data_IF_512029957381
#
_entry.id   IF_512029957381
#
_cell.length_a   1.000
_cell.length_b   1.000
_cell.length_c   1.000
_cell.angle_alpha   90.00
_cell.angle_beta   90.00
_cell.angle_gamma   90.00
#
_symmetry.space_group_name_H-M   'P 1'
#
loop_
_entity.id
_entity.type
_entity.pdbx_description
1 polymer ?
#
# COMPACT_ATOMS: atom_id res chain seq x y z
N UNK A 1 1.07 70.45 -22.28
CA UNK A 1 2.07 69.77 -22.01
C UNK A 1 2.28 69.58 -20.46
N UNK A 2 1.95 70.94 -20.14
CA UNK A 2 2.42 70.71 -18.24
C UNK A 2 1.45 69.49 -17.85
N UNK A 3 0.17 69.52 -18.20
CA UNK A 3 -0.98 68.60 -17.35
C UNK A 3 -0.47 67.21 -17.96
N UNK A 4 0.50 66.78 -18.67
CA UNK A 4 0.75 65.63 -19.49
C UNK A 4 1.78 65.04 -18.38
N UNK A 5 2.43 66.00 -17.94
CA UNK A 5 3.71 65.55 -17.14
C UNK A 5 3.34 65.67 -15.98
N UNK A 6 2.18 66.09 -15.68
CA UNK A 6 1.99 66.10 -13.95
C UNK A 6 1.06 64.84 -13.92
N UNK A 7 0.38 64.38 -14.84
CA UNK A 7 -0.10 62.86 -14.79
C UNK A 7 0.57 61.76 -15.26
N UNK A 8 1.99 61.93 -15.64
CA UNK A 8 3.25 61.13 -15.14
C UNK A 8 3.67 61.06 -14.29
N UNK A 9 3.88 61.88 -13.86
CA UNK A 9 4.59 62.18 -11.69
C UNK A 9 3.18 61.78 -11.05
N UNK A 10 1.95 62.18 -11.63
CA UNK A 10 0.88 61.30 -10.22
C UNK A 10 1.03 60.08 -10.22
N UNK A 11 0.86 59.32 -11.91
CA UNK A 11 1.12 57.73 -11.74
C UNK A 11 2.39 57.47 -11.63
N UNK A 12 3.64 57.78 -11.83
CA UNK A 12 4.36 56.68 -11.20
C UNK A 12 4.91 57.68 -9.89
N UNK A 13 4.60 58.19 -8.89
CA UNK A 13 4.57 58.21 -7.96
C UNK A 13 3.24 57.49 -7.15
N UNK A 14 2.09 57.31 -7.59
CA UNK A 14 1.37 56.39 -7.39
C UNK A 14 0.53 55.28 -7.54
N UNK A 15 2.05 54.47 -8.50
CA UNK A 15 2.41 52.94 -8.68
C UNK A 15 3.23 52.60 -7.96
N UNK A 16 3.57 53.48 -6.84
CA UNK A 16 4.62 53.01 -5.74
C UNK A 16 4.64 52.65 -4.82
N UNK A 17 2.96 53.21 -4.04
CA UNK A 17 2.00 52.09 -2.79
C UNK A 17 1.46 50.87 -3.80
N UNK A 18 1.63 50.54 -4.94
CA UNK A 18 1.73 49.05 -5.18
C UNK A 18 2.36 48.24 -4.97
N UNK A 19 3.61 48.61 -5.44
CA UNK A 19 4.71 48.11 -5.94
C UNK A 19 5.14 47.07 -4.61
N UNK A 20 5.22 48.92 -3.47
CA UNK A 20 5.69 47.96 -2.20
C UNK A 20 4.94 47.01 -1.32
N UNK A 21 3.69 47.36 -1.65
CA UNK A 21 3.31 46.01 -0.96
C UNK A 21 3.15 44.58 -1.90
N UNK A 22 3.69 44.02 -3.48
CA UNK A 22 4.50 43.25 -3.89
C UNK A 22 5.46 42.78 -3.38
N UNK A 23 6.36 44.13 -3.17
CA UNK A 23 7.84 43.99 -2.94
C UNK A 23 7.65 43.44 -1.44
N UNK A 24 6.85 43.78 -0.57
CA UNK A 24 6.26 43.33 0.99
C UNK A 24 6.37 41.62 1.29
N UNK A 25 5.31 41.39 0.19
CA UNK A 25 4.77 39.83 0.17
C UNK A 25 5.66 39.05 -0.62
N UNK A 26 6.67 39.50 -1.26
CA UNK A 26 7.75 39.35 -2.07
C UNK A 26 8.81 38.66 -0.77
N UNK A 27 9.24 39.67 -0.11
CA UNK A 27 10.37 39.76 0.87
C UNK A 27 9.90 38.29 2.49
N UNK A 28 8.58 38.77 2.15
CA UNK A 28 7.65 37.96 3.60
C UNK A 28 8.01 35.98 3.28
N UNK A 29 7.81 36.16 1.64
CA UNK A 29 7.54 34.97 0.71
C UNK A 29 8.82 34.05 0.86
N UNK A 30 9.73 34.85 0.76
CA UNK A 30 11.63 34.85 1.01
C UNK A 30 12.14 34.39 2.22
N UNK A 31 11.63 35.19 3.41
CA UNK A 31 11.59 34.47 4.54
C UNK A 31 11.01 33.99 5.13
N UNK A 32 9.95 33.34 4.79
CA UNK A 32 9.44 31.76 4.83
C UNK A 32 10.11 30.51 3.92
N UNK A 33 10.77 31.06 3.23
CA UNK A 33 11.49 29.81 2.49
C UNK A 33 12.64 29.35 2.95
N UNK A 34 13.09 30.63 3.27
CA UNK A 34 14.42 30.42 4.03
C UNK A 34 14.37 29.47 5.75
N UNK A 35 12.93 30.07 6.45
CA UNK A 35 12.68 28.98 7.59
C UNK A 35 12.42 27.83 7.53
N UNK A 36 11.51 27.54 6.39
CA UNK A 36 11.57 26.46 5.66
C UNK A 36 12.51 25.58 5.43
N UNK A 37 13.29 26.34 4.65
CA UNK A 37 15.17 25.52 4.31
C UNK A 37 15.50 24.97 5.57
N UNK A 38 15.78 25.83 6.42
CA UNK A 38 16.43 26.07 7.67
C UNK A 38 15.37 24.53 8.56
N UNK A 39 14.11 24.50 8.83
CA UNK A 39 13.85 23.61 9.21
C UNK A 39 13.74 22.31 8.44
N UNK A 40 13.76 21.85 7.12
CA UNK A 40 14.73 20.64 6.54
C UNK A 40 16.00 20.37 6.85
N UNK A 41 16.90 21.32 6.92
CA UNK A 41 18.08 20.76 7.02
C UNK A 41 18.08 20.14 8.68
N UNK A 42 17.62 20.82 9.50
CA UNK A 42 17.36 20.70 10.84
C UNK A 42 16.87 19.17 10.98
N UNK A 43 15.61 18.81 10.16
CA UNK A 43 15.16 17.11 9.90
C UNK A 43 16.72 16.31 9.58
N UNK A 44 16.81 16.54 8.52
CA UNK A 44 17.44 15.88 8.19
C UNK A 44 18.82 15.44 8.65
N UNK A 45 19.48 16.94 9.74
CA UNK A 45 20.64 16.23 10.33
C UNK A 45 20.26 15.33 11.78
N UNK A 46 18.78 15.49 12.20
CA UNK A 46 18.11 14.63 13.00
C UNK A 46 18.21 13.45 12.49
N UNK A 47 17.85 13.18 11.14
CA UNK A 47 17.78 11.65 10.57
C UNK A 47 19.01 11.25 10.40
N UNK A 48 20.06 11.56 10.21
CA UNK A 48 21.22 10.94 9.91
C UNK A 48 21.71 10.93 11.18
N UNK A 49 21.30 11.64 12.34
CA UNK A 49 22.03 11.39 13.88
C UNK A 49 21.46 9.88 14.33
N UNK A 50 19.73 9.90 13.95
CA UNK A 50 19.39 8.47 14.31
C UNK A 50 19.68 7.34 13.70
N UNK A 51 20.10 7.61 12.47
CA UNK A 51 20.73 6.43 11.67
C UNK A 51 22.25 6.11 12.11
N UNK A 52 22.99 6.85 12.80
CA UNK A 52 24.18 6.70 13.60
C UNK A 52 25.59 7.42 12.64
N UNK A 53 24.85 8.28 12.10
CA UNK A 53 26.00 9.46 11.61
C UNK A 53 26.38 10.42 12.17
N UNK A 54 27.30 10.91 11.70
CA UNK A 54 27.55 12.05 12.73
C UNK A 54 27.50 12.22 14.75
N UNK A 55 27.86 11.25 14.85
CA UNK A 55 27.79 10.44 16.51
C UNK A 55 28.89 11.52 16.78
N UNK A 56 30.25 11.38 16.64
CA UNK A 56 31.31 12.01 16.91
C UNK A 56 30.94 13.52 17.77
N UNK A 57 30.61 14.13 17.10
CA UNK A 57 29.70 16.12 17.79
C UNK A 57 28.95 15.57 18.41
N UNK A 58 28.14 14.87 18.99
CA UNK A 58 26.98 14.82 19.91
C UNK A 58 27.76 14.73 21.64
N UNK A 59 26.61 15.38 21.91
CA UNK A 59 27.24 15.34 23.60
C UNK A 59 26.32 14.22 24.30
N UNK A 60 26.70 13.71 25.37
CA UNK A 60 26.44 12.11 25.95
C UNK A 60 24.48 12.35 26.20
N UNK A 61 24.67 13.78 26.35
CA UNK A 61 22.93 13.60 27.06
C UNK A 61 21.76 13.72 25.26
N UNK A 62 22.53 14.07 24.44
CA UNK A 62 22.04 13.66 23.26
C UNK A 62 21.86 12.59 22.84
N UNK A 63 23.25 11.86 23.30
CA UNK A 63 23.26 10.25 22.99
C UNK A 63 22.26 9.33 23.40
N UNK A 64 21.98 9.56 24.72
CA UNK A 64 20.89 9.31 26.02
C UNK A 64 19.58 9.43 25.25
N UNK A 65 19.09 10.61 24.60
CA UNK A 65 18.49 10.75 23.83
C UNK A 65 18.19 9.84 22.49
N UNK A 66 18.58 9.91 21.97
CA UNK A 66 18.91 9.55 20.72
C UNK A 66 18.49 7.57 21.06
N UNK A 67 19.37 6.99 22.03
CA UNK A 67 19.29 5.94 22.48
C UNK A 67 17.76 5.41 22.93
N UNK A 68 16.99 6.08 23.72
CA UNK A 68 15.89 6.48 24.46
C UNK A 68 14.83 6.20 22.82
N UNK A 69 14.90 7.23 22.11
CA UNK A 69 14.01 7.22 20.99
C UNK A 69 13.80 6.04 20.32
N UNK A 70 15.56 5.50 20.02
CA UNK A 70 15.68 4.17 19.15
C UNK A 70 15.03 3.01 19.80
N UNK A 71 14.89 2.88 21.35
CA UNK A 71 14.82 1.87 21.89
C UNK A 71 12.96 1.78 22.21
N UNK A 72 12.98 2.81 22.18
CA UNK A 72 11.20 3.07 22.31
C UNK A 72 10.44 2.51 21.03
N UNK A 73 11.37 3.55 19.85
CA UNK A 73 10.33 3.01 18.54
C UNK A 73 10.37 1.86 18.47
N UNK A 74 11.94 1.03 18.21
CA UNK A 74 12.09 -0.48 18.12
C UNK A 74 11.05 -1.26 18.68
N UNK A 75 10.62 -0.73 20.25
CA UNK A 75 9.51 -1.75 21.00
C UNK A 75 8.38 -1.71 20.20
N UNK A 76 7.94 -0.35 19.88
CA UNK A 76 6.53 -0.19 18.97
C UNK A 76 6.56 -0.92 18.29
N UNK A 77 7.34 -1.03 17.28
CA UNK A 77 7.45 -1.70 15.42
C UNK A 77 7.38 -3.25 16.03
N UNK A 78 8.19 -3.58 17.08
CA UNK A 78 8.14 -5.41 17.29
C UNK A 78 6.54 -5.28 17.98
N UNK A 79 6.07 -4.40 18.74
CA UNK A 79 4.72 -5.03 19.04
C UNK A 79 3.89 -4.91 18.02
N UNK A 80 3.65 -4.00 17.09
CA UNK A 80 2.30 -3.84 16.45
C UNK A 80 2.93 -5.18 15.05
N UNK A 81 4.18 -5.29 14.64
CA UNK A 81 4.59 -6.33 14.26
C UNK A 81 3.70 -7.91 14.23
N UNK A 82 4.21 -7.90 15.25
CA UNK A 82 3.15 -9.80 16.50
C UNK A 82 2.65 -9.30 16.14
N UNK A 83 1.71 -8.17 17.05
CA UNK A 83 -0.24 -8.36 16.26
C UNK A 83 -0.40 -8.46 15.12
N UNK A 84 -0.08 -8.32 14.11
CA UNK A 84 -0.32 -7.87 12.96
C UNK A 84 -0.08 -9.38 12.32
N UNK A 85 1.09 -9.97 13.18
CA UNK A 85 1.54 -11.59 12.64
C UNK A 85 0.08 -12.49 13.34
N UNK A 86 0.28 -12.35 14.62
CA UNK A 86 -1.17 -12.81 15.01
C UNK A 86 -2.24 -12.83 14.67
N UNK A 87 -2.92 -11.75 14.36
CA UNK A 87 -3.98 -11.72 13.10
C UNK A 87 -4.43 -12.61 11.86
N UNK A 88 -2.65 -12.67 10.75
CA UNK A 88 -2.62 -13.34 9.78
C UNK A 88 -2.97 -14.79 10.09
N UNK A 89 -2.48 -15.31 11.62
CA UNK A 89 -2.20 -16.25 11.85
C UNK A 89 -3.68 -16.86 12.10
N UNK A 90 -4.02 -16.28 12.76
CA UNK A 90 -5.68 -16.78 12.91
C UNK A 90 -6.79 -16.52 11.63
N UNK A 91 -6.50 -15.52 10.66
CA UNK A 91 -7.07 -15.40 9.92
C UNK A 91 -6.78 -16.66 8.76
N UNK A 92 -5.88 -17.25 8.90
CA UNK A 92 -5.41 -18.35 8.03
C UNK A 92 -5.87 -19.73 8.42
N UNK A 93 -5.70 -19.78 10.28
CA UNK A 93 -6.40 -21.23 10.39
C UNK A 93 -7.95 -21.19 10.91
N UNK A 94 -8.62 -20.01 10.42
CA UNK A 94 -10.21 -19.90 9.88
C UNK A 94 -10.50 -20.66 8.74
N UNK A 95 -9.56 -19.60 8.07
CA UNK A 95 -9.37 -20.50 6.71
C UNK A 95 -9.13 -22.06 6.26
N UNK A 96 -8.39 -22.48 7.04
CA UNK A 96 -7.73 -24.11 6.85
C UNK A 96 -8.86 -24.74 7.61
N UNK A 97 -9.88 -24.22 8.40
CA UNK A 97 -11.14 -24.68 9.13
C UNK A 97 -11.93 -24.91 7.84
N UNK A 98 -12.58 -23.86 7.64
CA UNK A 98 -13.21 -23.58 6.40
C UNK A 98 -12.93 -24.86 5.21
N UNK A 99 -11.98 -24.65 4.98
CA UNK A 99 -11.42 -25.10 3.49
C UNK A 99 -11.33 -27.48 4.13
N UNK A 100 -11.21 -27.48 5.30
CA UNK A 100 -11.43 -28.65 6.00
C UNK A 100 -12.60 -29.45 5.90
N UNK A 101 -14.10 -28.08 6.49
CA UNK A 101 -15.30 -28.62 6.38
C UNK A 101 -15.53 -28.97 5.03
N UNK A 102 -15.49 -27.65 3.98
CA UNK A 102 -16.06 -27.92 2.78
C UNK A 102 -15.07 -29.56 2.22
N UNK A 103 -14.33 -29.65 2.06
CA UNK A 103 -13.45 -30.93 1.57
C UNK A 103 -14.05 -31.95 2.37
N UNK A 104 -14.12 -32.28 3.70
CA UNK A 104 -15.07 -33.36 3.88
C UNK A 104 -16.37 -33.67 3.79
N UNK A 105 -17.42 -32.23 3.42
CA UNK A 105 -18.08 -32.46 2.75
C UNK A 105 -18.58 -32.64 1.23
N UNK A 106 -17.56 -32.50 0.01
CA UNK A 106 -17.11 -32.94 -0.77
C UNK A 106 -16.59 -34.25 -0.53
N UNK A 107 -16.36 -34.90 -0.40
CA UNK A 107 -15.43 -36.15 0.27
C UNK A 107 -17.16 -37.01 -0.17
N UNK A 108 -18.01 -36.41 1.18
CA UNK A 108 -18.96 -37.25 1.38
C UNK A 108 -20.04 -37.15 0.30
N UNK A 109 -20.35 -35.98 -0.19
CA UNK A 109 -20.70 -36.15 -1.55
C UNK A 109 -20.49 -37.17 -2.59
N UNK A 110 -19.08 -37.28 -3.06
CA UNK A 110 -18.38 -37.99 -3.97
C UNK A 110 -18.55 -39.52 -3.38
N UNK A 111 -18.40 -39.66 -1.69
CA UNK A 111 -18.58 -41.05 -1.95
C UNK A 111 -20.05 -41.44 -1.60
N UNK A 112 -20.89 -40.64 -1.93
CA UNK A 112 -22.53 -40.67 -1.45
C UNK A 112 -22.48 -41.90 -3.23
N UNK A 113 -23.21 -43.12 -3.22
CA UNK A 113 -23.47 -43.26 -4.29
C UNK A 113 -24.56 -42.55 -5.26
N UNK A 114 -24.32 -42.75 -6.00
CA UNK A 114 -25.84 -42.03 -6.96
C UNK A 114 -26.70 -42.82 -7.21
N UNK A 115 -27.81 -42.09 -6.00
CA UNK A 115 -29.24 -42.72 -6.01
C UNK A 115 -29.33 -42.49 -6.89
N UNK A 116 -29.76 -43.01 -8.16
CA UNK A 116 -30.57 -43.58 -9.46
C UNK A 116 -32.30 -42.79 -8.77
N UNK A 117 -32.74 -41.42 -8.88
CA UNK A 117 -34.11 -41.00 -8.73
C UNK A 117 -34.49 -41.57 -10.02
N UNK A 118 -34.79 -42.90 -10.15
CA UNK A 118 -35.88 -43.48 -10.80
C UNK A 118 -37.15 -42.20 -10.26
N UNK A 119 -38.05 -41.33 -11.48
CA UNK A 119 -39.22 -41.76 -12.07
C UNK A 119 -39.32 -40.67 -12.66
N UNK A 120 -40.17 -41.33 -14.06
CA UNK A 120 -41.10 -40.54 -15.05
C UNK A 120 -40.39 -39.55 -16.22
N UNK A 121 -40.09 -39.96 -16.89
CA UNK A 121 -40.75 -39.81 -18.33
C UNK A 121 -41.36 -40.88 -19.57
N UNK A 122 -42.03 -40.39 -19.87
CA UNK A 122 -42.72 -41.91 -21.13
C UNK A 122 -41.81 -41.82 -22.14
N UNK A 123 -42.39 -42.93 -22.37
CA UNK A 123 -42.31 -42.99 -24.34
C UNK A 123 -40.92 -44.10 -24.97
N UNK A 124 -40.57 -45.31 -25.22
CA UNK A 124 -41.16 -46.31 -26.01
C UNK A 124 -40.11 -45.41 -27.55
N UNK A 125 -38.73 -45.89 -27.55
CA UNK A 125 -39.22 -46.96 -28.92
C UNK A 125 -36.86 -47.29 -28.81
N UNK A 126 -36.69 -48.80 -29.73
CA UNK A 126 -35.49 -49.44 -30.02
C UNK A 126 -34.53 -48.45 -30.71
N UNK A 127 -32.86 -48.66 -29.83
CA UNK A 127 -32.16 -49.25 -30.78
C UNK A 127 -30.89 -49.84 -30.14
N UNK A 128 -30.24 -50.72 -29.83
CA UNK A 128 -29.18 -51.25 -29.28
C UNK A 128 -28.21 -50.97 -30.31
N UNK A 129 -27.66 -50.03 -29.73
CA UNK A 129 -25.68 -50.28 -30.28
C UNK A 129 -24.73 -49.48 -29.35
N UNK A 130 -24.76 -50.17 -28.37
CA UNK A 130 -23.60 -49.65 -27.61
C UNK A 130 -22.02 -49.80 -28.01
N UNK A 131 -21.54 -49.19 -28.98
CA UNK A 131 -20.12 -48.69 -29.21
C UNK A 131 -19.41 -48.54 -28.34
N UNK A 132 -18.76 -49.34 -27.81
CA UNK A 132 -17.61 -48.78 -26.17
C UNK A 132 -16.45 -48.39 -27.34
N UNK A 133 -16.50 -46.72 -27.26
CA UNK A 133 -15.67 -45.59 -27.58
C UNK A 133 -14.64 -45.55 -26.61
N UNK A 134 -13.77 -46.61 -26.63
CA UNK A 134 -12.54 -46.31 -25.59
C UNK A 134 -12.03 -44.40 -25.72
N UNK A 135 -12.02 -44.04 -24.62
CA UNK A 135 -11.49 -42.93 -24.56
C UNK A 135 -10.49 -42.97 -23.61
N UNK A 136 -9.09 -42.64 -24.53
CA UNK A 136 -7.93 -42.85 -23.37
C UNK A 136 -7.86 -41.27 -22.88
N UNK A 137 -8.53 -41.24 -21.60
CA UNK A 137 -8.63 -40.16 -20.34
C UNK A 137 -7.25 -40.54 -19.90
N UNK A 138 -6.42 -39.73 -20.45
CA UNK A 138 -4.85 -39.50 -19.97
C UNK A 138 -5.02 -38.33 -18.89
N UNK A 139 -4.93 -38.67 -17.47
CA UNK A 139 -5.04 -37.57 -16.39
C UNK A 139 -3.41 -37.61 -16.01
N UNK A 140 -2.54 -37.00 -16.61
CA UNK A 140 -1.28 -36.27 -16.57
C UNK A 140 -0.79 -35.39 -16.78
N UNK A 141 0.31 -34.84 -17.01
CA UNK A 141 0.60 -33.33 -17.12
C UNK A 141 1.40 -33.98 -18.50
N UNK A 142 0.86 -32.77 -19.89
CA UNK A 142 1.14 -33.28 -21.35
C UNK A 142 2.26 -33.00 -21.78
N UNK A 143 2.91 -34.37 -22.47
CA UNK A 143 3.94 -34.55 -23.28
C UNK A 143 4.79 -33.12 -24.06
N UNK A 144 5.26 -32.16 -23.22
CA UNK A 144 6.13 -31.40 -23.85
C UNK A 144 6.63 -31.82 -25.48
N UNK A 145 6.42 -31.42 -26.40
CA UNK A 145 7.27 -31.64 -27.89
C UNK A 145 8.43 -30.71 -27.75
N UNK A 146 9.12 -30.51 -27.33
CA UNK A 146 10.42 -30.20 -27.46
C UNK A 146 11.04 -30.41 -29.18
N UNK A 147 11.03 -29.19 -29.84
CA UNK A 147 11.62 -28.66 -31.21
C UNK A 147 12.85 -27.88 -30.76
#
# INVERSE_FOLDING_TARGET
MQKTIERYHKYAKGGQTSNTEGEQNLQQLKGESEIMSEKIELIQLSQRKLLGYGLSSCTLDELEEIDSQLERSLRSIRARKAELFMEQIEHLKAKERLLKEENERLYHQMSAPEKEVVTHSSQNSQISSVMDVETELFIGLPEMRCS
#
